data_IF_621319849579
#
_entry.id   IF_621319849579
#
_cell.length_a   1.000
_cell.length_b   1.000
_cell.length_c   1.000
_cell.angle_alpha   90.00
_cell.angle_beta   90.00
_cell.angle_gamma   90.00
#
_symmetry.space_group_name_H-M   'P 1'
#
loop_
_entity.id
_entity.type
_entity.pdbx_description
1 polymer ?
#
# COMPACT_ATOMS: atom_id res chain seq x y z
N UNK A 1 -11.50 -1.15 -16.82
CA UNK A 1 -11.19 -2.64 -17.12
C UNK A 1 -9.56 -2.15 -16.35
N UNK A 2 -9.80 -3.25 -15.57
CA UNK A 2 -8.19 -3.18 -14.71
C UNK A 2 -7.01 -4.61 -15.31
N UNK A 3 -6.25 -4.09 -15.66
CA UNK A 3 -4.89 -5.50 -15.76
C UNK A 3 -4.98 -6.39 -15.08
N UNK A 4 -4.56 -7.63 -15.25
CA UNK A 4 -4.31 -8.92 -14.54
C UNK A 4 -3.40 -8.99 -14.40
N UNK A 5 -2.56 -9.02 -13.58
CA UNK A 5 -1.10 -9.33 -12.92
C UNK A 5 -0.87 -10.54 -13.40
N UNK A 6 0.28 -10.98 -14.09
CA UNK A 6 0.77 -11.74 -14.29
C UNK A 6 0.66 -12.46 -15.88
N UNK A 7 -0.35 -11.63 -16.25
CA UNK A 7 -0.80 -12.16 -17.71
C UNK A 7 -0.31 -10.44 -18.41
N UNK A 8 -0.91 -9.87 -18.17
CA UNK A 8 -0.68 -8.44 -18.57
C UNK A 8 0.91 -8.00 -18.66
N UNK A 9 1.42 -7.73 -19.98
CA UNK A 9 2.83 -7.04 -20.27
C UNK A 9 3.09 -6.19 -19.45
N UNK A 10 4.10 -5.88 -19.15
CA UNK A 10 3.88 -4.58 -18.40
C UNK A 10 4.82 -3.80 -19.43
N UNK A 11 5.56 -4.17 -20.91
CA UNK A 11 5.86 -3.50 -21.35
C UNK A 11 4.91 -2.59 -22.64
N UNK A 12 3.59 -3.42 -22.42
CA UNK A 12 2.39 -3.01 -23.33
C UNK A 12 0.98 -3.04 -22.23
N UNK A 13 1.47 -2.12 -21.32
CA UNK A 13 -0.18 -2.35 -20.36
C UNK A 13 -1.25 -1.90 -20.96
N UNK A 14 -1.56 -1.23 -22.07
CA UNK A 14 -2.51 -0.54 -22.76
C UNK A 14 -2.69 1.04 -22.19
N UNK A 15 -2.10 1.60 -21.38
CA UNK A 15 -2.21 2.83 -20.43
C UNK A 15 -1.15 3.06 -19.64
N UNK A 16 -1.09 4.32 -19.33
CA UNK A 16 -0.50 4.94 -18.42
C UNK A 16 -0.59 5.85 -17.56
N UNK A 17 -0.38 5.83 -16.25
CA UNK A 17 -0.91 6.79 -15.23
C UNK A 17 0.20 7.99 -15.12
N UNK A 18 0.20 8.76 -14.43
CA UNK A 18 1.57 10.05 -14.11
C UNK A 18 1.66 9.79 -12.48
N UNK A 19 2.91 9.72 -12.34
CA UNK A 19 3.04 9.08 -10.63
C UNK A 19 2.67 10.00 -9.78
N UNK A 20 2.00 11.31 -9.67
CA UNK A 20 1.78 12.08 -8.90
C UNK A 20 0.49 11.79 -8.68
N UNK A 21 -0.09 12.84 -9.88
CA UNK A 21 -1.15 12.64 -9.91
C UNK A 21 -2.52 11.52 -10.45
N UNK A 22 -1.90 10.17 -10.51
CA UNK A 22 -2.61 9.22 -11.20
C UNK A 22 -3.78 9.19 -12.34
N UNK A 23 -3.38 10.16 -12.92
CA UNK A 23 -4.07 10.44 -14.20
C UNK A 23 -3.58 9.62 -15.16
N UNK A 24 -4.58 9.24 -16.58
CA UNK A 24 -3.80 9.00 -17.82
C UNK A 24 -3.14 10.04 -18.18
N UNK A 25 -1.82 9.54 -18.75
CA UNK A 25 -0.64 10.31 -19.31
C UNK A 25 -1.48 10.73 -20.46
N UNK A 26 -1.74 9.74 -21.38
CA UNK A 26 -2.45 10.24 -22.79
C UNK A 26 -3.54 10.43 -23.24
N UNK A 27 -4.28 11.01 -21.78
CA UNK A 27 -5.82 12.11 -21.99
C UNK A 27 -4.79 13.45 -21.12
N UNK A 28 -3.75 13.76 -20.73
CA UNK A 28 -3.87 15.14 -20.80
C UNK A 28 -3.74 16.07 -22.05
N UNK A 29 -4.87 16.92 -21.35
CA UNK A 29 -5.41 18.42 -22.12
C UNK A 29 -6.86 17.51 -23.00
N UNK A 30 -7.00 16.13 -23.04
CA UNK A 30 -8.22 15.58 -24.06
C UNK A 30 -9.48 16.54 -23.24
N UNK A 31 -9.92 17.10 -23.98
CA UNK A 31 -11.57 18.30 -23.39
C UNK A 31 -12.40 17.21 -23.90
N UNK A 32 -12.35 15.68 -24.80
CA UNK A 32 -13.25 15.55 -25.06
C UNK A 32 -14.03 13.90 -23.96
N UNK A 33 -13.47 13.69 -23.68
CA UNK A 33 -12.95 12.78 -22.48
C UNK A 33 -14.07 12.95 -21.40
N UNK A 34 -15.18 12.02 -21.15
CA UNK A 34 -15.95 12.17 -19.29
C UNK A 34 -14.83 12.77 -18.48
N UNK A 35 -15.39 13.63 -17.43
CA UNK A 35 -14.75 14.12 -16.88
C UNK A 35 -14.21 13.25 -15.79
N UNK A 36 -14.58 12.14 -15.59
CA UNK A 36 -13.94 11.25 -14.69
C UNK A 36 -12.74 10.21 -14.87
N UNK A 37 -12.28 10.40 -16.44
CA UNK A 37 -11.15 10.12 -16.98
C UNK A 37 -10.48 10.56 -16.47
N UNK A 38 -10.50 12.05 -16.83
CA UNK A 38 -9.19 12.79 -16.12
C UNK A 38 -9.14 13.09 -14.83
N UNK A 39 -10.12 12.33 -13.71
CA UNK A 39 -9.76 11.94 -12.30
C UNK A 39 -8.19 11.64 -11.96
N UNK A 40 -7.62 11.48 -11.03
CA UNK A 40 -6.97 10.62 -10.16
C UNK A 40 -7.90 9.21 -10.30
N UNK A 41 -6.86 8.28 -10.97
CA UNK A 41 -7.13 6.92 -10.86
C UNK A 41 -6.79 6.07 -9.94
N UNK A 42 -7.34 6.34 -8.66
CA UNK A 42 -6.61 5.57 -6.97
C UNK A 42 -7.46 4.45 -6.92
N UNK A 43 -8.52 3.96 -7.58
CA UNK A 43 -8.59 2.91 -7.25
C UNK A 43 -8.30 1.83 -8.29
N UNK A 44 -7.69 2.17 -9.53
CA UNK A 44 -7.50 1.56 -10.46
C UNK A 44 -6.27 0.84 -9.67
N UNK A 45 -4.94 2.09 -9.12
CA UNK A 45 -4.08 1.55 -8.51
C UNK A 45 -4.38 0.57 -7.35
N UNK A 46 -5.42 0.78 -6.46
CA UNK A 46 -5.49 -0.15 -5.81
C UNK A 46 -5.69 -1.52 -5.78
N UNK A 47 -6.58 -1.85 -6.94
CA UNK A 47 -6.53 -2.74 -7.93
C UNK A 47 -6.14 -3.89 -8.15
N UNK A 48 -5.01 -2.72 -8.76
CA UNK A 48 -3.74 -3.72 -9.26
C UNK A 48 -2.49 -4.21 -8.27
N UNK A 49 -2.54 -3.11 -7.02
CA UNK A 49 -1.30 -3.56 -5.85
C UNK A 49 -2.24 -4.68 -5.42
N UNK A 50 -3.51 -4.93 -5.41
CA UNK A 50 -4.09 -5.66 -4.16
C UNK A 50 -3.46 -7.49 -4.94
N UNK A 51 -3.19 -7.56 -6.36
CA UNK A 51 -3.05 -8.82 -7.42
C UNK A 51 -1.66 -9.21 -6.87
N UNK A 52 -1.86 -10.78 -6.74
CA UNK A 52 -0.55 -11.51 -6.62
C UNK A 52 0.80 -11.16 -7.90
N UNK A 53 1.91 -11.09 -7.48
CA UNK A 53 2.66 -10.79 -8.75
C UNK A 53 2.79 -9.05 -9.41
N UNK A 54 1.88 -8.18 -8.82
CA UNK A 54 1.63 -7.05 -9.13
C UNK A 54 2.53 -6.29 -9.96
N UNK A 55 4.17 -6.11 -9.10
CA UNK A 55 4.88 -5.67 -9.41
C UNK A 55 5.53 -5.28 -10.73
N UNK A 56 5.48 -6.15 -11.61
CA UNK A 56 5.96 -5.57 -13.36
C UNK A 56 4.72 -4.83 -13.60
N UNK A 57 3.81 -5.29 -13.58
CA UNK A 57 2.12 -4.29 -14.11
C UNK A 57 2.39 -3.18 -13.45
N UNK A 58 2.51 -2.62 -12.18
CA UNK A 58 2.45 -1.59 -11.38
C UNK A 58 3.64 -0.45 -11.83
N UNK A 59 4.63 -1.19 -12.44
CA UNK A 59 5.92 -0.40 -12.83
C UNK A 59 5.55 -0.06 -14.41
N UNK A 60 5.16 -1.02 -15.32
CA UNK A 60 4.43 -0.41 -16.63
C UNK A 60 3.46 0.55 -16.73
N UNK A 61 2.57 0.75 -15.61
CA UNK A 61 1.51 1.43 -15.89
C UNK A 61 2.06 2.54 -15.09
N UNK A 62 2.95 3.08 -14.10
CA UNK A 62 3.45 4.15 -13.94
C UNK A 62 4.69 4.77 -14.25
N UNK A 63 4.06 5.97 -14.90
CA UNK A 63 5.21 6.61 -16.09
C UNK A 63 6.40 6.95 -14.68
N UNK A 64 7.06 6.72 -15.64
CA UNK A 64 9.00 7.10 -15.06
C UNK A 64 9.19 6.40 -13.77
N UNK A 65 8.31 5.31 -13.42
CA UNK A 65 9.52 3.94 -12.19
C UNK A 65 10.93 3.58 -12.65
N UNK A 66 11.17 3.33 -14.28
CA UNK A 66 12.28 3.11 -14.57
C UNK A 66 13.09 4.06 -14.73
N UNK A 67 13.68 4.95 -13.66
CA UNK A 67 15.14 5.45 -13.75
C UNK A 67 16.02 4.40 -14.02
N UNK A 68 16.90 4.82 -14.77
CA UNK A 68 17.97 4.06 -15.18
C UNK A 68 19.08 3.67 -13.87
N UNK A 69 18.96 4.92 -13.04
CA UNK A 69 19.90 5.23 -12.06
C UNK A 69 19.39 5.27 -10.82
N UNK A 70 19.54 4.50 -9.12
CA UNK A 70 18.92 4.57 -8.19
C UNK A 70 18.86 6.23 -7.40
N UNK A 71 19.96 6.99 -8.40
CA UNK A 71 19.84 8.35 -7.57
C UNK A 71 18.20 8.89 -8.54
N UNK A 72 17.78 8.77 -9.68
CA UNK A 72 16.55 9.22 -10.42
C UNK A 72 15.15 8.95 -10.02
N UNK A 73 15.21 7.58 -8.80
CA UNK A 73 14.10 6.85 -8.46
C UNK A 73 12.80 8.25 -7.90
N UNK A 74 12.15 8.35 -8.34
CA UNK A 74 11.37 9.35 -8.36
C UNK A 74 10.27 8.95 -6.89
N UNK A 75 10.02 10.01 -6.59
CA UNK A 75 8.90 9.36 -5.20
C UNK A 75 7.81 9.87 -6.14
N UNK A 76 6.68 8.27 -5.33
CA UNK A 76 5.66 8.16 -5.74
C UNK A 76 4.64 8.51 -5.04
N UNK A 77 4.06 10.06 -5.14
CA UNK A 77 3.23 10.46 -4.07
C UNK A 77 1.41 9.48 -4.39
N UNK A 78 1.80 8.97 -6.15
CA UNK A 78 0.66 8.25 -6.19
C UNK A 78 0.45 6.80 -4.96
N UNK A 79 1.73 5.95 -5.36
CA UNK A 79 2.05 5.16 -4.10
C UNK A 79 1.81 5.21 -2.55
N UNK A 80 2.35 6.65 -2.40
CA UNK A 80 1.71 6.76 -1.11
C UNK A 80 0.42 7.07 -0.48
N UNK A 81 -0.24 7.56 -1.21
CA UNK A 81 -1.74 7.36 -1.48
C UNK A 81 -2.50 6.33 -1.17
N UNK A 82 -1.90 5.38 -2.31
CA UNK A 82 -2.49 4.23 -2.47
C UNK A 82 -2.56 3.38 -1.84
N UNK A 83 -1.22 2.84 -0.88
CA UNK A 83 -0.88 1.99 -0.48
C UNK A 83 -1.57 2.14 1.43
N UNK A 84 -1.64 2.94 1.92
CA UNK A 84 -2.54 3.68 2.81
C UNK A 84 -3.95 3.13 2.59
N UNK A 85 -4.68 3.32 1.57
CA UNK A 85 -6.12 3.01 0.79
C UNK A 85 -6.51 1.58 0.64
N UNK A 86 -5.13 1.11 -0.21
CA UNK A 86 -5.63 -0.19 -0.03
C UNK A 86 -5.84 -1.41 1.04
N UNK A 87 -4.76 -1.24 1.81
CA UNK A 87 -4.69 -1.48 3.57
C UNK A 87 -5.86 -1.36 4.33
N UNK A 88 -6.46 -0.53 4.21
CA UNK A 88 -8.36 0.09 4.33
C UNK A 88 -8.89 -1.17 3.65
N UNK A 89 -8.93 -0.95 2.53
CA UNK A 89 -9.86 -1.67 1.67
C UNK A 89 -9.88 -3.05 2.10
N UNK A 90 -8.14 -3.46 2.61
CA UNK A 90 -8.59 -4.96 2.96
C UNK A 90 -8.57 -5.41 4.27
N UNK A 91 -8.38 -4.36 5.10
CA UNK A 91 -9.20 -4.01 6.55
C UNK A 91 -11.07 -4.83 6.08
N UNK A 92 -11.49 -3.85 5.70
CA UNK A 92 -13.41 -3.42 5.56
C UNK A 92 -13.26 -5.09 4.92
N UNK A 93 -12.38 -5.99 4.29
CA UNK A 93 -12.81 -6.87 3.72
C UNK A 93 -12.70 -8.28 5.18
N UNK A 94 -11.24 -8.32 5.59
CA UNK A 94 -10.90 -8.49 6.54
C UNK A 94 -12.35 -8.59 7.81
N UNK A 95 -12.66 -7.67 7.83
CA UNK A 95 -13.74 -7.71 8.93
C UNK A 95 -15.01 -8.92 8.47
N UNK A 96 -15.12 -8.94 7.44
CA UNK A 96 -15.96 -9.68 6.90
C UNK A 96 -15.98 -11.19 6.31
N UNK A 97 -14.26 -11.64 6.52
CA UNK A 97 -13.77 -12.44 6.47
C UNK A 97 -13.89 -13.67 7.31
N UNK A 98 -14.39 -14.91 7.42
CA UNK A 98 -13.55 -16.10 8.38
C UNK A 98 -12.89 -16.87 7.97
N UNK A 99 -12.40 -17.01 7.14
CA UNK A 99 -11.25 -17.55 6.66
C UNK A 99 -9.78 -17.16 7.45
N UNK A 100 -9.54 -17.57 8.40
CA UNK A 100 -8.30 -17.17 8.78
C UNK A 100 -6.66 -17.03 7.47
N UNK A 101 -6.78 -18.48 7.34
CA UNK A 101 -5.42 -18.93 6.32
C UNK A 101 -5.26 -17.86 5.11
N UNK A 102 -6.58 -17.31 4.13
CA UNK A 102 -6.95 -16.18 3.49
C UNK A 102 -6.39 -14.71 3.79
N UNK A 103 -6.80 -14.79 5.27
CA UNK A 103 -6.28 -13.97 5.78
C UNK A 103 -5.25 -13.69 6.00
N UNK A 104 -4.25 -14.26 6.81
CA UNK A 104 -2.73 -14.30 6.86
C UNK A 104 -1.95 -14.53 5.60
N UNK A 105 -2.25 -15.00 4.35
CA UNK A 105 -1.95 -14.94 2.94
C UNK A 105 -2.16 -13.74 2.34
N UNK A 106 -3.08 -13.31 2.79
CA UNK A 106 -3.31 -11.71 2.05
C UNK A 106 -2.25 -10.61 2.77
N UNK A 107 -2.29 -10.80 3.90
CA UNK A 107 -1.59 -9.92 4.48
C UNK A 107 0.44 -9.99 4.80
N UNK A 108 0.82 -11.25 4.24
CA UNK A 108 1.83 -11.15 4.02
C UNK A 108 2.40 -10.95 2.71
N UNK A 109 1.41 -11.25 1.69
CA UNK A 109 1.12 -10.73 0.52
C UNK A 109 1.58 -9.36 0.23
N UNK A 110 0.32 -8.49 1.00
CA UNK A 110 0.50 -7.18 0.97
C UNK A 110 1.88 -6.69 2.10
N UNK A 111 2.45 -7.42 3.10
CA UNK A 111 3.92 -6.88 3.51
C UNK A 111 4.70 -6.79 2.92
N UNK A 112 5.15 -8.00 1.47
CA UNK A 112 6.12 -7.91 0.57
C UNK A 112 6.03 -7.05 -0.25
N UNK A 113 4.57 -6.55 -0.75
CA UNK A 113 3.96 -5.37 -1.46
C UNK A 113 4.68 -3.77 -1.08
N UNK A 114 4.39 -4.32 0.02
CA UNK A 114 4.92 -2.68 0.64
C UNK A 114 6.02 -2.57 0.60
N UNK A 115 6.90 -3.41 1.46
CA UNK A 115 8.35 -3.82 1.18
C UNK A 115 8.66 -3.47 0.08
N UNK A 116 8.39 -3.97 -1.05
CA UNK A 116 8.96 -3.82 -2.24
C UNK A 116 8.94 -2.59 -3.12
N UNK A 117 7.84 -1.55 -2.95
CA UNK A 117 7.44 -0.58 -3.37
C UNK A 117 8.05 0.60 -2.12
N UNK A 118 8.25 0.38 -1.42
CA UNK A 118 9.04 1.38 -0.41
C UNK A 118 10.33 0.91 -0.83
N UNK A 119 11.09 -0.19 -0.89
CA UNK A 119 12.14 0.13 -1.72
C UNK A 119 12.45 0.37 -3.22
N UNK A 120 12.02 0.25 -3.76
CA UNK A 120 11.64 0.34 -5.59
C UNK A 120 11.49 1.72 -5.40
N UNK A 121 10.79 2.14 -5.27
CA UNK A 121 10.14 3.80 -5.84
C UNK A 121 10.13 5.17 -4.93
N UNK A 122 11.39 5.05 -3.50
CA UNK A 122 11.65 6.09 -2.94
C UNK A 122 10.66 6.60 -2.07
N UNK A 123 9.21 5.78 -1.64
CA UNK A 123 8.73 6.13 -0.64
C UNK A 123 8.40 6.62 0.84
N UNK A 124 7.74 7.43 1.23
CA UNK A 124 8.14 7.62 2.52
C UNK A 124 7.14 7.22 3.27
N UNK A 125 7.69 5.99 4.22
CA UNK A 125 7.09 5.03 5.08
C UNK A 125 6.37 5.88 6.07
N UNK A 126 7.06 6.45 6.40
CA UNK A 126 6.24 7.42 7.72
C UNK A 126 5.01 8.25 7.24
N UNK A 127 5.14 8.67 5.80
CA UNK A 127 3.88 9.74 4.69
C UNK A 127 2.84 8.47 5.47
N UNK A 128 3.41 7.00 4.59
CA UNK A 128 1.77 6.14 4.55
C UNK A 128 1.44 5.45 5.72
N UNK A 129 2.60 5.09 7.59
CA UNK A 129 1.82 5.24 7.87
C UNK A 129 1.10 6.29 8.86
N UNK A 130 1.42 7.51 8.66
CA UNK A 130 0.76 8.93 9.02
C UNK A 130 -0.78 9.06 7.93
N UNK A 131 -0.81 8.65 6.95
CA UNK A 131 -2.54 8.86 6.05
C UNK A 131 -3.54 7.27 6.70
N UNK A 132 -2.31 6.14 6.80
CA UNK A 132 -3.06 4.86 7.30
C UNK A 132 -3.72 5.18 8.75
N UNK A 133 -2.83 6.26 9.42
CA UNK A 133 -3.14 6.51 11.20
C UNK A 133 -4.74 7.29 10.92
N UNK A 134 -3.98 8.62 9.75
CA UNK A 134 -5.55 9.54 9.61
C UNK A 134 -6.92 8.70 9.12
N UNK A 135 -6.71 7.63 8.31
CA UNK A 135 -7.82 6.80 8.01
C UNK A 135 -8.35 5.97 9.12
N UNK A 136 -7.63 5.69 9.94
CA UNK A 136 -8.13 4.74 11.12
C UNK A 136 -8.93 5.36 12.20
N UNK A 137 -8.55 6.75 12.61
CA UNK A 137 -8.65 7.37 13.73
C UNK A 137 -10.27 7.56 13.91
N UNK A 138 -10.90 7.28 12.66
CA UNK A 138 -12.78 7.69 13.39
C UNK A 138 -13.45 6.25 13.27
N UNK A 139 -12.83 5.29 12.71
CA UNK A 139 -13.26 3.73 12.64
C UNK A 139 -12.75 2.53 13.99
N UNK A 140 -13.62 1.54 14.07
CA UNK A 140 -13.19 0.55 14.87
C UNK A 140 -13.39 -0.46 14.08
N UNK A 141 -11.88 -1.26 14.55
CA UNK A 141 -11.60 -2.62 13.64
C UNK A 141 -10.92 -3.57 14.48
N UNK A 142 -11.89 -4.51 15.11
CA UNK A 142 -12.11 -5.42 16.13
C UNK A 142 -11.15 -6.55 15.52
N UNK A 143 -11.02 -6.97 14.42
CA UNK A 143 -10.83 -8.58 14.13
C UNK A 143 -9.14 -7.94 12.92
N UNK A 144 -9.27 -6.68 12.19
CA UNK A 144 -8.18 -6.68 11.26
C UNK A 144 -6.82 -5.68 12.01
N UNK A 145 -7.41 -4.93 12.92
CA UNK A 145 -6.16 -4.45 13.76
C UNK A 145 -5.23 -4.84 14.59
N UNK A 146 -5.09 -6.23 15.00
CA UNK A 146 -4.06 -6.87 14.83
C UNK A 146 -2.83 -7.41 13.96
N UNK A 147 -3.60 -7.48 12.36
CA UNK A 147 -2.77 -8.02 11.36
C UNK A 147 -2.05 -6.59 10.85
N UNK A 148 -2.72 -5.25 11.16
CA UNK A 148 -2.17 -4.41 10.53
C UNK A 148 -1.20 -3.66 11.54
N UNK A 149 -1.35 -3.99 12.80
CA UNK A 149 -0.14 -3.78 14.02
C UNK A 149 0.93 -4.81 13.48
N UNK A 150 0.84 -6.09 13.37
CA UNK A 150 1.75 -7.27 12.50
C UNK A 150 2.30 -6.40 11.29
N UNK A 151 1.70 -6.40 10.30
CA UNK A 151 2.30 -5.48 9.04
C UNK A 151 3.04 -4.12 9.32
N UNK A 152 2.58 -3.22 10.30
CA UNK A 152 3.28 -1.87 10.73
C UNK A 152 5.06 -2.83 11.03
N UNK A 153 4.63 -3.62 12.35
CA UNK A 153 5.79 -4.18 12.53
C UNK A 153 6.51 -4.52 11.95
N UNK A 154 6.47 -5.67 10.61
CA UNK A 154 7.16 -6.00 9.91
C UNK A 154 8.04 -5.15 9.01
N UNK A 155 7.32 -3.80 8.36
CA UNK A 155 7.42 -3.31 7.33
C UNK A 155 8.96 -2.43 8.52
N UNK A 156 8.32 -1.74 9.41
CA UNK A 156 9.68 -1.06 10.37
C UNK A 156 10.40 -1.82 10.62
N UNK A 157 10.60 -3.06 10.99
CA UNK A 157 11.51 -3.72 11.43
C UNK A 157 12.82 -3.75 10.31
N UNK A 158 12.01 -4.28 9.13
CA UNK A 158 12.52 -4.61 7.95
C UNK A 158 13.57 -2.65 7.75
N UNK A 159 12.66 -2.11 8.14
CA UNK A 159 13.50 -0.29 7.26
C UNK A 159 14.56 0.19 8.33
N UNK A 160 13.83 -0.18 9.94
CA UNK A 160 15.07 0.32 10.88
C UNK A 160 16.52 -0.09 10.99
N UNK A 161 16.71 -1.59 10.15
CA UNK A 161 18.15 -1.44 9.60
C UNK A 161 19.12 -0.33 8.97
N UNK A 162 18.02 0.01 7.84
CA UNK A 162 18.53 1.31 7.36
C UNK A 162 18.24 3.11 7.43
N UNK A 163 17.09 3.33 8.51
CA UNK A 163 16.33 4.24 8.69
C UNK A 163 16.75 4.35 9.65
N UNK A 164 18.16 5.01 10.41
CA UNK A 164 18.28 5.49 12.03
C UNK A 164 16.77 6.23 12.61
N UNK A 165 16.87 5.44 13.97
CA UNK A 165 15.48 5.68 14.83
C UNK A 165 14.10 6.39 15.01
N UNK A 166 14.20 7.21 13.50
CA UNK A 166 13.01 8.12 13.39
C UNK A 166 11.73 7.53 13.34
N UNK A 167 11.42 6.54 12.81
CA UNK A 167 10.62 5.77 12.21
C UNK A 167 9.64 4.60 13.47
N UNK A 168 10.62 4.87 14.68
CA UNK A 168 9.71 4.03 15.95
C UNK A 168 9.02 4.70 16.37
N UNK A 169 8.89 5.52 16.55
CA UNK A 169 7.97 7.06 17.25
C UNK A 169 6.97 7.17 16.65
N UNK A 170 6.74 6.47 14.98
CA UNK A 170 5.44 6.75 14.84
C UNK A 170 4.51 5.67 14.84
N UNK A 171 5.06 4.50 15.33
CA UNK A 171 4.47 3.04 15.08
C UNK A 171 3.41 3.52 16.86
N UNK A 172 4.28 4.19 17.57
CA UNK A 172 3.35 4.30 18.72
C UNK A 172 2.48 5.57 18.83
N UNK A 173 2.20 5.93 17.75
CA UNK A 173 1.22 7.24 17.82
C UNK A 173 -0.31 6.91 17.09
N UNK A 174 -0.47 5.46 16.25
CA UNK A 174 -1.27 5.20 16.52
C UNK A 174 -2.50 4.58 17.35
N UNK A 175 -3.26 5.01 17.29
CA UNK A 175 -4.16 5.41 18.74
C UNK A 175 -5.22 3.99 19.01
N UNK A 176 -4.04 3.38 20.29
CA UNK A 176 -4.36 2.14 21.12
C UNK A 176 -4.95 2.99 22.39
N UNK A 177 -6.08 2.59 23.05
CA UNK A 177 -6.68 2.57 24.25
C UNK A 177 -5.59 1.88 24.93
N UNK A 178 -4.94 2.90 25.96
CA UNK A 178 -4.36 2.98 27.53
C UNK A 178 -5.68 1.80 28.16
N UNK A 179 -5.13 0.98 28.58
CA UNK A 179 -6.16 0.06 29.34
C UNK A 179 -6.35 -1.43 28.92
N UNK A 180 -5.99 -2.41 28.77
CA UNK A 180 -6.35 -3.40 29.12
C UNK A 180 -5.03 -4.43 29.26
N UNK A 181 -4.79 -4.94 30.61
CA UNK A 181 -3.68 -6.33 30.69
C UNK A 181 -3.77 -7.05 29.88
N UNK A 182 -2.68 -7.33 28.60
CA UNK A 182 -2.99 -8.46 27.76
C UNK A 182 -1.98 -9.64 29.13
N UNK A 183 -3.13 -10.14 29.30
CA UNK A 183 -2.38 -11.56 30.30
C UNK A 183 -1.85 -12.37 28.91
N UNK A 184 -0.44 -12.56 29.19
CA UNK A 184 0.48 -14.01 28.72
C UNK A 184 0.07 -15.05 29.33
N UNK A 185 -1.10 -16.02 28.87
CA UNK A 185 -1.36 -17.28 29.29
C UNK A 185 0.24 -17.82 29.07
N UNK A 186 1.19 -18.46 29.71
CA UNK A 186 2.24 -19.18 29.52
C UNK A 186 1.59 -20.60 28.89
N UNK A 187 1.46 -21.23 27.90
CA UNK A 187 1.46 -22.42 27.47
C UNK A 187 2.73 -22.58 27.21
N UNK A 188 3.42 -23.21 28.15
CA UNK A 188 4.53 -24.44 28.57
C UNK A 188 3.57 -25.52 28.18
N UNK A 189 4.19 -26.22 27.09
CA UNK A 189 3.99 -27.73 26.83
C UNK A 189 4.93 -28.15 25.69
#
# INVERSE_FOLDING_TARGET
MVPIAGITLATSPGFQLNIDTLAFVSLKNAKLYPANMNTRQLPLLCSVLGQLRCRSVVIGILESITASTPQQRMISRGLEAALPTLIVELMEITEKQERLDWVLSTFEHLTDVVVQFVSDCNIHLSQVLIDLNSKLADRRWPKSRDYVMWLALNITSGFIKKNKVRQGHLVTKIPFPSKSSVKMSKALV
#
